data_IF_992656758544
#
_entry.id   IF_992656758544
#
_cell.length_a   1.000
_cell.length_b   1.000
_cell.length_c   1.000
_cell.angle_alpha   90.00
_cell.angle_beta   90.00
_cell.angle_gamma   90.00
#
_symmetry.space_group_name_H-M   'P 1'
#
loop_
_entity.id
_entity.type
_entity.pdbx_description
1 polymer ?
#
# COMPACT_ATOMS: atom_id res chain seq x y z
N UNK A 1 5.53 -4.23 -10.64
CA UNK A 1 6.08 -3.37 -9.69
C UNK A 1 6.22 -4.72 -8.40
N UNK A 2 7.73 -5.41 -8.61
CA UNK A 2 7.92 -6.68 -7.99
C UNK A 2 7.11 -7.54 -7.31
N UNK A 3 5.75 -7.23 -8.44
CA UNK A 3 4.35 -8.51 -8.12
C UNK A 3 4.99 -9.90 -8.10
N UNK A 4 4.13 -10.58 -6.72
CA UNK A 4 4.38 -12.25 -6.74
C UNK A 4 3.87 -12.75 -7.73
N UNK A 5 4.14 -14.09 -8.47
CA UNK A 5 3.50 -14.43 -9.39
C UNK A 5 2.18 -14.78 -9.33
N UNK A 6 1.71 -15.27 -8.16
CA UNK A 6 0.32 -15.64 -8.01
C UNK A 6 -0.44 -14.41 -7.95
N UNK A 7 -0.12 -13.62 -7.30
CA UNK A 7 -0.88 -12.05 -6.90
C UNK A 7 -0.58 -11.52 -8.67
N UNK A 8 -0.05 -11.55 -9.29
CA UNK A 8 0.33 -11.10 -10.82
C UNK A 8 -1.04 -11.87 -11.49
N UNK A 9 -1.15 -13.30 -11.46
CA UNK A 9 -2.38 -14.24 -12.08
C UNK A 9 -3.54 -13.41 -11.71
N UNK A 10 -3.79 -13.17 -10.09
CA UNK A 10 -5.15 -13.43 -9.90
C UNK A 10 -5.17 -11.74 -10.21
N UNK A 11 -4.33 -10.96 -9.98
CA UNK A 11 -4.31 -9.39 -10.53
C UNK A 11 -4.99 -9.42 -12.32
N UNK A 12 -4.08 -10.21 -13.26
CA UNK A 12 -4.51 -9.85 -14.32
C UNK A 12 -6.06 -10.41 -14.81
N UNK A 13 -6.47 -11.65 -14.48
CA UNK A 13 -7.95 -12.13 -14.69
C UNK A 13 -8.76 -10.96 -14.05
N UNK A 14 -8.50 -10.59 -12.87
CA UNK A 14 -9.47 -9.36 -12.25
C UNK A 14 -9.72 -7.82 -12.93
N UNK A 15 -9.03 -7.81 -13.53
CA UNK A 15 -8.27 -6.47 -13.87
C UNK A 15 -8.47 -6.65 -15.96
N UNK A 16 -8.59 -7.54 -16.06
CA UNK A 16 -8.94 -8.04 -17.67
C UNK A 16 -7.60 -7.69 -18.30
N UNK A 17 -6.84 -7.88 -17.55
CA UNK A 17 -4.87 -7.81 -18.10
C UNK A 17 -4.85 -8.89 -19.01
N UNK A 18 -4.52 -9.16 -20.26
CA UNK A 18 -3.53 -10.35 -20.81
C UNK A 18 -2.53 -11.14 -20.20
N UNK A 19 -2.37 -11.40 -19.80
CA UNK A 19 -1.07 -12.07 -19.09
C UNK A 19 -0.90 -13.37 -19.34
N UNK A 20 -0.09 -13.34 -20.83
CA UNK A 20 0.24 -14.84 -21.15
C UNK A 20 1.09 -15.91 -20.51
N UNK A 21 2.02 -15.46 -19.74
CA UNK A 21 3.05 -16.04 -19.03
C UNK A 21 3.73 -14.87 -18.00
N UNK A 22 4.55 -15.78 -17.25
CA UNK A 22 5.30 -14.59 -16.09
C UNK A 22 6.25 -14.07 -16.07
N UNK A 23 7.15 -14.32 -17.63
CA UNK A 23 8.13 -13.89 -18.05
C UNK A 23 8.02 -12.03 -18.62
N UNK A 24 6.74 -11.90 -18.69
CA UNK A 24 6.00 -10.92 -19.37
C UNK A 24 6.26 -9.96 -17.73
N UNK A 25 6.21 -10.06 -16.80
CA UNK A 25 6.56 -9.54 -15.87
C UNK A 25 7.62 -8.68 -15.64
N UNK A 26 8.87 -9.07 -16.64
CA UNK A 26 10.07 -8.27 -16.81
C UNK A 26 9.23 -7.14 -18.67
N UNK A 27 8.55 -6.91 -18.66
CA UNK A 27 7.97 -5.78 -19.26
C UNK A 27 7.35 -4.94 -18.93
N UNK A 28 8.16 -3.83 -18.51
CA UNK A 28 7.79 -2.17 -18.03
C UNK A 28 6.34 -2.17 -17.98
N UNK A 29 5.51 -2.26 -19.06
CA UNK A 29 4.28 -1.41 -19.52
C UNK A 29 3.55 -2.58 -18.58
N UNK A 30 3.55 -3.90 -18.94
CA UNK A 30 2.95 -5.09 -18.37
C UNK A 30 3.37 -4.76 -16.68
N UNK A 31 3.79 -4.95 -15.84
CA UNK A 31 4.32 -4.55 -15.00
C UNK A 31 3.83 -3.45 -14.02
N UNK A 32 4.19 -2.20 -15.12
CA UNK A 32 3.54 -1.25 -14.21
C UNK A 32 2.12 -1.15 -14.14
N UNK A 33 0.96 -1.81 -15.51
CA UNK A 33 -0.51 -1.99 -15.72
C UNK A 33 -1.05 -2.39 -14.34
N UNK A 34 -0.15 -3.99 -14.37
CA UNK A 34 -0.70 -5.26 -13.28
C UNK A 34 -0.06 -4.43 -11.76
N UNK A 35 0.85 -3.75 -11.87
CA UNK A 35 0.91 -3.67 -10.35
C UNK A 35 0.29 -1.88 -9.95
N UNK A 36 0.27 -1.14 -10.59
CA UNK A 36 -1.34 -0.15 -10.54
C UNK A 36 -2.41 -0.73 -9.89
N UNK A 37 -3.13 -1.59 -11.27
CA UNK A 37 -4.38 -2.31 -10.96
C UNK A 37 -4.15 -3.12 -9.82
N UNK A 38 -3.12 -3.77 -8.83
CA UNK A 38 -3.17 -4.48 -7.81
C UNK A 38 -2.62 -3.39 -6.40
N UNK A 39 -1.95 -2.16 -6.44
CA UNK A 39 -2.56 -0.83 -5.87
C UNK A 39 -3.65 -0.53 -5.47
N UNK A 40 -4.08 -0.33 -6.62
CA UNK A 40 -5.90 0.08 -6.49
C UNK A 40 -7.06 -0.70 -5.62
N UNK A 41 -6.49 -2.12 -5.84
CA UNK A 41 -7.07 -3.08 -5.60
C UNK A 41 -6.73 -2.68 -4.21
N UNK A 42 -5.55 -2.56 -3.39
CA UNK A 42 -5.53 -2.47 -1.62
C UNK A 42 -6.20 -1.03 -1.32
N UNK A 43 -5.96 -0.25 -2.41
CA UNK A 43 -6.25 1.77 -1.96
C UNK A 43 -7.84 0.77 -1.40
N UNK A 44 -8.56 0.34 -2.40
CA UNK A 44 -10.26 -0.08 -2.17
C UNK A 44 -10.56 -1.17 -1.49
N UNK A 45 -10.02 -1.91 -0.77
CA UNK A 45 -10.01 -3.12 0.37
C UNK A 45 -9.88 -2.15 1.58
N UNK A 46 -8.59 -1.20 1.67
CA UNK A 46 -8.50 -0.68 2.72
C UNK A 46 -9.24 0.64 2.93
N UNK A 47 -10.41 1.16 2.30
CA UNK A 47 -11.21 2.49 2.60
C UNK A 47 -10.03 3.52 2.25
N UNK A 48 -9.37 3.70 1.43
CA UNK A 48 -8.31 4.43 1.00
C UNK A 48 -7.27 5.23 1.64
N UNK A 49 -7.38 4.31 2.63
CA UNK A 49 -5.80 4.43 3.79
C UNK A 49 -4.61 4.07 2.73
N UNK A 50 -3.80 4.68 2.81
CA UNK A 50 -2.97 4.26 2.06
C UNK A 50 -1.58 3.42 2.95
N UNK A 51 -1.31 4.29 3.90
CA UNK A 51 -0.45 3.16 4.88
C UNK A 51 -1.36 1.80 4.92
N UNK A 52 -2.25 1.75 5.51
CA UNK A 52 -2.75 0.22 5.26
C UNK A 52 -2.30 -0.66 3.59
N UNK A 53 -2.88 -0.09 2.78
CA UNK A 53 -2.59 -0.45 1.12
C UNK A 53 -1.33 -0.71 0.42
N UNK A 54 -0.47 0.13 1.27
CA UNK A 54 1.25 0.35 1.29
C UNK A 54 1.73 -1.07 1.73
N UNK A 55 1.40 -1.22 3.58
CA UNK A 55 1.29 -2.32 4.16
C UNK A 55 1.30 -3.81 3.38
N UNK A 56 -0.44 -3.67 2.50
CA UNK A 56 -1.07 -4.86 2.20
C UNK A 56 -0.01 -5.06 0.89
N UNK A 57 0.56 -4.18 0.17
CA UNK A 57 1.00 -4.40 -1.52
C UNK A 57 2.00 -5.26 -0.69
N UNK A 58 3.16 -4.42 0.24
CA UNK A 58 4.27 -5.66 0.71
C UNK A 58 4.19 -7.33 1.35
N UNK A 59 3.39 -7.35 2.26
CA UNK A 59 2.99 -8.32 3.24
C UNK A 59 2.06 -9.02 2.81
N UNK A 60 0.99 -8.68 2.37
CA UNK A 60 -0.31 -9.48 1.85
C UNK A 60 -1.68 -8.50 2.59
N UNK A 61 -2.51 -8.78 1.83
CA UNK A 61 -3.75 -8.11 3.12
C UNK A 61 -4.30 -8.90 3.72
N UNK A 62 -3.62 -10.25 3.43
CA UNK A 62 -4.65 -11.49 5.00
C UNK A 62 -3.31 -10.84 6.32
N UNK A 63 -2.57 -10.78 6.11
CA UNK A 63 -1.39 -10.16 7.52
C UNK A 63 -1.91 -8.69 8.21
N UNK A 64 -2.03 -7.50 7.34
CA UNK A 64 -2.67 -6.60 7.65
C UNK A 64 -3.63 -6.61 7.69
N UNK A 65 -4.94 -7.17 7.38
CA UNK A 65 -6.23 -7.39 8.43
C UNK A 65 -6.02 -8.20 9.56
N UNK A 66 -5.19 -9.36 10.08
CA UNK A 66 -4.54 -9.96 11.30
C UNK A 66 -3.68 -8.77 12.26
N UNK A 67 -3.07 -8.10 11.76
CA UNK A 67 -2.34 -6.50 12.35
C UNK A 67 -3.61 -6.01 12.87
N UNK A 68 -4.70 -5.46 12.09
CA UNK A 68 -5.32 -4.63 12.71
C UNK A 68 -6.56 -5.19 13.46
N UNK A 69 -6.87 -6.59 13.79
CA UNK A 69 -7.99 -7.08 14.28
C UNK A 69 -7.11 -7.50 15.67
N UNK A 70 -6.00 -7.92 15.41
CA UNK A 70 -5.13 -7.85 16.84
C UNK A 70 -5.09 -6.93 17.82
N UNK A 71 -4.80 -5.80 17.10
CA UNK A 71 -4.37 -4.56 17.92
C UNK A 71 -5.56 -3.36 18.34
N UNK A 72 -6.97 -3.70 17.99
CA UNK A 72 -7.92 -2.74 18.17
C UNK A 72 -7.67 -1.66 17.20
N UNK A 73 -8.28 -0.38 18.10
CA UNK A 73 -7.88 1.10 17.24
C UNK A 73 -6.99 1.17 17.82
N UNK A 74 -5.64 1.22 17.36
CA UNK A 74 -4.43 1.94 17.34
C UNK A 74 -4.40 3.29 16.32
N UNK A 75 -4.05 4.51 17.06
CA UNK A 75 -3.07 5.66 16.16
C UNK A 75 -2.71 5.07 15.24
N UNK A 76 -2.71 5.49 13.57
CA UNK A 76 -2.14 4.69 12.87
C UNK A 76 -0.77 5.09 12.40
N UNK A 77 0.02 6.58 13.25
CA UNK A 77 1.51 6.16 13.56
C UNK A 77 1.66 5.30 14.17
N UNK A 78 1.51 5.21 15.20
CA UNK A 78 1.82 4.12 16.62
C UNK A 78 1.42 2.32 15.60
N UNK A 79 0.06 2.39 15.13
CA UNK A 79 -0.18 1.25 14.01
C UNK A 79 1.31 0.77 13.24
N UNK A 80 1.30 1.66 12.66
CA UNK A 80 3.28 1.67 11.83
C UNK A 80 4.36 1.29 12.21
N UNK A 81 4.37 1.26 13.46
CA UNK A 81 5.91 1.19 14.27
C UNK A 81 5.39 0.04 15.07
N UNK A 82 4.10 -0.60 15.25
CA UNK A 82 4.36 -1.75 16.01
C UNK A 82 4.12 -2.82 14.42
N UNK A 83 4.22 -2.51 12.90
CA UNK A 83 4.19 -3.42 12.63
C UNK A 83 4.93 -4.78 12.49
N UNK A 84 4.67 -6.09 12.52
CA UNK A 84 5.89 -6.97 12.90
C UNK A 84 6.69 -7.07 12.37
N UNK A 85 6.96 -7.02 10.94
CA UNK A 85 7.76 -6.94 9.80
C UNK A 85 8.51 -5.73 9.66
N UNK A 86 10.09 -5.63 10.13
CA UNK A 86 10.98 -4.90 9.78
C UNK A 86 10.81 -4.52 8.16
N UNK A 87 11.01 -5.34 7.27
CA UNK A 87 10.92 -5.02 5.97
C UNK A 87 9.45 -4.42 5.64
N UNK A 88 8.19 -5.05 5.73
CA UNK A 88 6.74 -4.00 5.52
C UNK A 88 6.82 -2.73 6.76
N UNK A 89 7.20 -2.38 7.54
CA UNK A 89 7.45 -1.48 8.57
C UNK A 89 8.12 -0.37 7.81
N UNK A 90 10.13 -0.80 7.49
CA UNK A 90 10.33 0.51 6.55
C UNK A 90 10.10 0.93 5.00
N UNK A 91 9.09 -0.33 4.26
CA UNK A 91 8.72 -0.34 3.07
C UNK A 91 7.47 0.69 2.96
N UNK A 92 6.56 0.73 4.29
CA UNK A 92 5.32 1.61 4.52
C UNK A 92 6.54 3.09 4.70
N UNK A 93 7.23 3.30 5.47
CA UNK A 93 8.19 4.62 5.69
C UNK A 93 8.53 4.99 4.68
N UNK A 94 9.32 4.67 3.43
CA UNK A 94 9.70 4.61 2.23
C UNK A 94 8.86 5.11 1.22
N UNK A 95 7.75 4.53 1.19
CA UNK A 95 6.92 4.38 0.43
C UNK A 95 6.29 6.27 1.04
N UNK A 96 5.95 6.54 2.00
CA UNK A 96 5.60 7.94 2.23
C UNK A 96 6.35 8.62 2.37
N UNK A 97 7.43 8.97 2.78
CA UNK A 97 8.53 9.55 2.31
C UNK A 97 8.75 10.16 0.16
N UNK A 98 8.89 8.95 -0.10
CA UNK A 98 9.18 8.89 -1.20
C UNK A 98 7.86 9.67 -1.73
N UNK A 99 6.68 9.50 -1.71
CA UNK A 99 5.32 10.11 -1.83
C UNK A 99 5.28 11.31 -1.90
N UNK A 100 5.76 12.02 -0.65
CA UNK A 100 6.53 13.79 -0.51
C UNK A 100 7.43 14.24 -1.42
N UNK A 101 8.53 13.73 -1.51
CA UNK A 101 9.38 13.62 -2.38
C UNK A 101 8.59 14.17 -4.34
N UNK A 102 8.13 12.59 -4.38
CA UNK A 102 7.41 12.64 -5.73
C UNK A 102 6.14 13.89 -5.87
N UNK A 103 5.56 14.21 -4.94
CA UNK A 103 4.33 15.32 -5.06
C UNK A 103 5.00 16.75 -5.13
N UNK A 104 6.42 16.77 -4.69
CA UNK A 104 6.87 18.28 -4.81
C UNK A 104 7.74 18.29 -6.16
N UNK A 105 8.08 17.58 -6.44
CA UNK A 105 8.81 17.01 -8.02
C UNK A 105 7.78 17.40 -8.94
N UNK A 106 6.43 16.97 -8.83
CA UNK A 106 5.22 17.19 -9.64
C UNK A 106 4.42 18.46 -9.48
N UNK A 107 5.42 18.95 -8.61
CA UNK A 107 4.44 20.21 -8.37
C UNK A 107 3.10 20.19 -7.61
N UNK A 108 2.95 18.98 -7.20
CA UNK A 108 1.64 18.90 -6.33
C UNK A 108 1.72 19.27 -4.79
N UNK A 109 0.78 19.12 -4.17
CA UNK A 109 1.27 19.31 -2.76
C UNK A 109 1.72 18.44 -2.22
N UNK A 110 2.64 18.49 -1.65
CA UNK A 110 3.44 17.99 -0.54
C UNK A 110 3.09 17.18 0.58
N UNK A 111 2.36 16.10 0.86
CA UNK A 111 2.06 15.69 2.03
C UNK A 111 2.26 14.43 2.57
N UNK A 112 2.42 13.98 3.69
CA UNK A 112 2.74 12.64 4.35
C UNK A 112 1.55 11.73 4.19
N UNK A 113 0.76 12.09 4.98
CA UNK A 113 -0.74 11.92 5.58
C UNK A 113 -1.98 12.43 4.51
N UNK A 114 -2.64 11.74 3.79
CA UNK A 114 -4.32 12.45 4.04
C UNK A 114 -4.58 12.86 4.94
N UNK A 115 -5.89 13.66 4.29
CA UNK A 115 -6.80 14.15 5.85
C UNK A 115 -7.48 13.57 6.22
N UNK A 116 -7.84 12.35 5.69
CA UNK A 116 -8.34 10.85 6.52
C UNK A 116 -7.45 10.25 7.35
N UNK A 117 -6.16 10.79 6.68
CA UNK A 117 -5.46 9.90 8.10
C UNK A 117 -5.03 10.43 9.20
N UNK A 118 -4.51 11.77 8.47
CA UNK A 118 -4.42 12.77 9.57
C UNK A 118 -5.23 12.57 10.91
N UNK A 119 -6.49 12.67 10.66
CA UNK A 119 -7.63 12.49 11.76
C UNK A 119 -7.14 10.94 12.12
N UNK A 120 -6.33 9.86 11.96
CA UNK A 120 -5.77 8.64 12.67
C UNK A 120 -5.08 9.03 13.56
N UNK A 121 -4.24 9.89 13.72
CA UNK A 121 -3.18 10.06 14.16
C UNK A 121 -3.39 10.17 15.84
N UNK A 122 -2.01 9.69 16.32
CA UNK A 122 -2.32 10.15 17.88
C UNK A 122 -2.23 11.15 18.22
N UNK A 123 -2.01 12.27 18.41
CA UNK A 123 -2.26 13.73 18.34
C UNK A 123 -3.47 14.44 18.16
N UNK A 124 -4.27 13.46 16.98
CA UNK A 124 -5.73 13.79 16.23
C UNK A 124 -6.80 13.25 17.11
N UNK A 125 -6.22 12.07 17.68
CA UNK A 125 -7.50 11.69 18.14
C UNK A 125 -8.32 12.17 18.98
N UNK A 126 -9.53 12.35 19.53
CA UNK A 126 -10.32 12.87 20.93
C UNK A 126 -10.01 12.05 22.15
N UNK A 127 -9.56 12.63 22.93
CA UNK A 127 -9.18 11.93 24.40
C UNK A 127 -10.49 11.33 25.21
#
# INVERSE_FOLDING_TARGET
>A
MQLMPATARETARRADIPLTSLERLNDADINVRLGSAYLAQMQSRFRGNRVHATAAYNAGPGRVRQWLSARGHLPLDIWIETIPFDETRGYVLNVLAFGVIYNTLAGQPARVFSDQERSMLAWSMPR
#
